data_IF_216408548260
#
_entry.id   IF_216408548260
#
_cell.length_a   1.000
_cell.length_b   1.000
_cell.length_c   1.000
_cell.angle_alpha   90.00
_cell.angle_beta   90.00
_cell.angle_gamma   90.00
#
_symmetry.space_group_name_H-M   'P 1'
#
loop_
_entity.id
_entity.type
_entity.pdbx_description
1 polymer ?
#
# COMPACT_ATOMS: atom_id res chain seq x y z
N UNK A 1 -19.52 -13.08 -9.82
CA UNK A 1 -21.19 -13.18 -9.42
C UNK A 1 -21.34 -11.29 -10.05
N UNK A 2 -22.57 -11.66 -10.84
CA UNK A 2 -22.70 -10.12 -11.70
C UNK A 2 -23.45 -9.49 -10.59
N UNK A 3 -23.08 -8.18 -10.29
CA UNK A 3 -23.94 -7.80 -8.75
C UNK A 3 -24.27 -6.36 -9.79
N UNK A 4 -25.67 -6.83 -10.84
CA UNK A 4 -26.37 -6.06 -11.79
C UNK A 4 -26.51 -4.64 -11.24
N UNK A 5 -26.11 -4.29 -9.95
CA UNK A 5 -26.15 -2.55 -9.07
C UNK A 5 -24.70 -1.90 -9.94
N UNK A 6 -23.72 -2.19 -9.05
CA UNK A 6 -22.27 -2.14 -9.72
C UNK A 6 -22.08 -2.24 -11.51
N UNK A 7 -22.44 -3.33 -11.88
CA UNK A 7 -22.92 -3.16 -13.46
C UNK A 7 -23.31 -1.69 -14.10
N UNK A 8 -24.64 -1.47 -13.30
CA UNK A 8 -25.39 -0.42 -13.84
C UNK A 8 -24.82 1.11 -13.65
N UNK A 9 -24.37 1.18 -12.12
CA UNK A 9 -23.81 2.09 -11.51
C UNK A 9 -22.36 2.79 -12.70
N UNK A 10 -21.86 1.77 -12.72
CA UNK A 10 -20.36 1.88 -14.00
C UNK A 10 -20.78 2.08 -15.08
N UNK A 11 -22.36 1.68 -15.74
CA UNK A 11 -22.31 2.11 -16.83
C UNK A 11 -23.31 3.04 -17.30
N UNK A 12 -23.69 3.96 -16.05
CA UNK A 12 -23.93 5.30 -15.88
C UNK A 12 -22.84 6.43 -15.72
N UNK A 13 -22.07 6.03 -15.24
CA UNK A 13 -20.54 6.76 -15.25
C UNK A 13 -20.42 7.13 -16.28
N UNK A 14 -19.86 6.10 -16.69
CA UNK A 14 -19.15 6.27 -18.11
C UNK A 14 -20.24 6.54 -19.17
N UNK A 15 -20.95 6.59 -19.41
CA UNK A 15 -22.21 7.07 -19.83
C UNK A 15 -22.06 8.97 -19.91
N UNK A 16 -22.35 9.16 -18.40
CA UNK A 16 -21.91 10.78 -18.49
C UNK A 16 -20.43 11.01 -18.72
N UNK A 17 -19.44 9.92 -18.56
CA UNK A 17 -17.96 10.39 -19.05
C UNK A 17 -18.18 10.62 -20.43
N UNK A 18 -19.07 9.47 -21.29
CA UNK A 18 -18.17 9.99 -23.05
C UNK A 18 -19.68 10.91 -23.23
N UNK A 19 -20.59 11.32 -22.85
CA UNK A 19 -21.25 12.70 -22.96
C UNK A 19 -20.51 13.62 -22.84
N UNK A 20 -19.88 13.85 -21.66
CA UNK A 20 -19.23 14.98 -21.30
C UNK A 20 -17.62 15.79 -21.90
N UNK A 21 -17.66 14.49 -22.47
CA UNK A 21 -16.03 14.43 -23.36
C UNK A 21 -16.38 15.26 -24.80
N UNK A 22 -17.88 14.76 -25.19
CA UNK A 22 -18.41 15.38 -26.72
C UNK A 22 -18.22 16.09 -26.60
N UNK A 23 -19.36 16.44 -25.95
CA UNK A 23 -20.22 18.04 -25.89
C UNK A 23 -19.17 18.99 -25.12
N UNK A 24 -18.24 19.07 -24.49
CA UNK A 24 -17.37 19.87 -23.69
C UNK A 24 -15.80 19.75 -24.72
N UNK A 25 -15.55 19.14 -24.87
CA UNK A 25 -14.38 18.55 -25.40
C UNK A 25 -13.17 17.97 -24.32
N UNK A 26 -13.74 18.27 -22.88
CA UNK A 26 -12.95 17.83 -21.39
C UNK A 26 -13.84 16.99 -20.75
N UNK A 27 -12.96 16.43 -19.91
CA UNK A 27 -13.82 15.97 -18.83
C UNK A 27 -12.89 16.62 -17.81
N UNK A 28 -14.09 16.85 -16.71
CA UNK A 28 -13.89 17.75 -15.37
C UNK A 28 -13.05 16.92 -14.91
N UNK A 29 -12.22 17.43 -13.29
CA UNK A 29 -11.16 16.43 -12.78
C UNK A 29 -12.10 15.49 -11.99
N UNK A 30 -13.09 16.04 -11.08
CA UNK A 30 -14.20 15.37 -11.05
C UNK A 30 -14.72 13.82 -11.48
N UNK A 31 -14.91 13.95 -12.67
CA UNK A 31 -15.45 12.89 -12.95
C UNK A 31 -14.02 11.64 -13.94
N UNK A 32 -13.28 12.69 -13.81
CA UNK A 32 -11.87 11.64 -14.25
C UNK A 32 -11.51 11.15 -12.61
N UNK A 33 -11.71 11.84 -11.37
CA UNK A 33 -11.63 10.91 -10.31
C UNK A 33 -12.00 9.89 -9.49
N UNK A 34 -13.44 10.48 -10.25
CA UNK A 34 -14.46 8.94 -10.18
C UNK A 34 -14.09 7.46 -11.02
N UNK A 35 -14.05 7.68 -11.95
CA UNK A 35 -13.72 6.85 -12.70
C UNK A 35 -12.38 5.89 -12.05
N UNK A 36 -11.10 6.57 -12.01
CA UNK A 36 -10.17 5.96 -11.12
C UNK A 36 -10.53 5.73 -9.97
N UNK A 37 -11.01 6.07 -9.48
CA UNK A 37 -11.34 5.64 -8.31
C UNK A 37 -12.35 4.24 -7.87
N UNK A 38 -13.30 4.41 -9.35
CA UNK A 38 -13.50 3.06 -9.69
C UNK A 38 -12.96 1.85 -9.16
N UNK A 39 -12.44 2.29 -10.34
CA UNK A 39 -11.14 1.21 -10.97
C UNK A 39 -10.41 0.49 -9.54
N UNK A 40 -9.83 1.61 -8.60
CA UNK A 40 -9.21 1.37 -7.23
C UNK A 40 -9.67 0.37 -6.80
N UNK A 41 -10.75 0.70 -6.47
CA UNK A 41 -11.99 0.07 -5.37
C UNK A 41 -12.60 -0.91 -6.14
N UNK A 42 -12.39 -1.53 -7.40
CA UNK A 42 -12.97 -2.72 -7.79
C UNK A 42 -11.75 -3.93 -8.06
N UNK A 43 -10.96 -3.28 -8.33
CA UNK A 43 -9.25 -4.05 -8.41
C UNK A 43 -8.29 -4.21 -6.56
N UNK A 44 -8.64 -2.78 -5.99
CA UNK A 44 -8.49 -3.31 -4.39
C UNK A 44 -9.46 -4.45 -3.98
N UNK A 45 -11.02 -3.90 -4.09
CA UNK A 45 -11.17 -5.86 -3.80
C UNK A 45 -10.18 -6.94 -3.85
N UNK A 46 -10.29 -7.38 -5.24
CA UNK A 46 -9.55 -8.10 -5.85
C UNK A 46 -8.09 -8.36 -4.54
N UNK A 47 -7.35 -7.50 -4.26
CA UNK A 47 -6.36 -7.63 -3.41
C UNK A 47 -6.87 -8.49 -2.18
N UNK A 48 -7.58 -7.83 -1.34
CA UNK A 48 -8.69 -8.81 -0.19
C UNK A 48 -8.97 -9.84 0.08
N UNK A 49 -9.78 -10.37 -1.51
CA UNK A 49 -9.70 -11.44 -1.97
C UNK A 49 -8.66 -12.25 -1.66
N UNK A 50 -7.55 -12.14 -2.74
CA UNK A 50 -6.15 -12.97 -3.04
C UNK A 50 -5.65 -13.03 -1.57
N UNK A 51 -5.19 -11.90 -0.95
CA UNK A 51 -4.44 -11.93 0.30
C UNK A 51 -5.59 -11.39 1.35
N UNK A 52 -5.87 -12.34 1.99
CA UNK A 52 -6.86 -11.89 3.10
C UNK A 52 -6.36 -11.20 4.64
N UNK A 53 -6.85 -10.12 5.08
CA UNK A 53 -6.85 -9.39 6.44
C UNK A 53 -7.18 -11.03 7.76
N UNK A 54 -7.74 -11.65 7.29
CA UNK A 54 -7.67 -12.53 8.01
C UNK A 54 -6.62 -14.12 8.32
N UNK A 55 -6.24 -13.90 7.17
CA UNK A 55 -4.74 -14.72 6.85
C UNK A 55 -3.73 -14.47 8.12
N UNK A 56 -3.36 -15.63 8.77
CA UNK A 56 -2.46 -15.54 10.18
C UNK A 56 -1.52 -14.51 9.93
N UNK A 57 -0.24 -14.60 8.87
CA UNK A 57 1.07 -14.10 8.39
C UNK A 57 0.74 -12.53 7.93
N UNK A 58 -0.81 -12.61 7.90
CA UNK A 58 -1.02 -10.96 6.92
C UNK A 58 -0.05 -9.96 7.42
N UNK A 59 0.85 -9.16 6.53
CA UNK A 59 1.35 -8.03 6.59
C UNK A 59 1.11 -7.23 5.98
N UNK A 60 0.50 -6.01 7.07
CA UNK A 60 -0.26 -4.99 6.58
C UNK A 60 0.70 -4.10 5.56
N UNK A 61 1.95 -4.12 5.64
CA UNK A 61 2.89 -3.06 4.85
C UNK A 61 2.84 -3.82 3.34
N UNK A 62 2.84 -5.15 3.53
CA UNK A 62 2.90 -5.67 1.63
C UNK A 62 1.51 -5.79 1.33
N UNK A 63 0.15 -5.26 2.11
CA UNK A 63 -1.38 -5.29 1.92
C UNK A 63 -1.44 -3.78 1.09
N UNK A 64 -0.78 -2.52 1.94
CA UNK A 64 -0.45 -1.17 1.33
C UNK A 64 0.20 -1.43 0.57
N UNK A 65 1.77 -1.92 0.08
CA UNK A 65 2.55 -1.36 -1.56
C UNK A 65 1.20 -2.39 -2.40
N UNK A 66 0.30 -3.09 -2.25
CA UNK A 66 -0.44 -3.82 -3.14
C UNK A 66 -1.22 -2.84 -3.76
N UNK A 67 -1.92 -2.05 -2.86
CA UNK A 67 -3.33 -1.25 -2.74
C UNK A 67 -2.50 -0.10 -3.76
N UNK A 68 -1.47 0.72 -3.37
CA UNK A 68 -0.55 1.58 -3.82
C UNK A 68 -0.52 1.76 -5.07
N UNK A 69 -0.15 0.37 -5.58
CA UNK A 69 0.32 -0.15 -6.90
C UNK A 69 -1.18 -0.35 -7.84
N UNK A 70 -2.47 -0.67 -7.66
CA UNK A 70 -3.21 -0.83 -7.54
C UNK A 70 -4.04 0.62 -8.27
N UNK A 71 -3.63 1.61 -7.29
CA UNK A 71 -4.21 3.12 -7.31
C UNK A 71 -2.99 3.45 -8.60
N UNK A 72 -1.74 3.14 -8.64
CA UNK A 72 -1.14 3.13 -9.72
C UNK A 72 -1.36 2.82 -11.06
N UNK A 73 -1.88 1.47 -11.06
CA UNK A 73 -2.54 0.61 -12.60
C UNK A 73 -3.87 1.44 -12.99
N UNK A 74 -4.17 1.94 -12.03
CA UNK A 74 -5.98 2.21 -12.13
C UNK A 74 -5.83 3.47 -12.92
N UNK A 75 -4.96 4.68 -12.11
CA UNK A 75 -4.98 6.15 -12.58
C UNK A 75 -4.72 5.89 -13.75
N UNK A 76 -3.32 5.42 -14.47
CA UNK A 76 -2.71 5.18 -15.88
C UNK A 76 -4.40 4.54 -16.79
N UNK A 77 -4.62 3.92 -16.39
CA UNK A 77 -6.09 2.65 -17.41
C UNK A 77 -7.00 3.53 -17.37
N UNK A 78 -7.44 4.83 -16.89
CA UNK A 78 -8.60 5.65 -16.30
C UNK A 78 -7.99 6.75 -17.60
N UNK A 79 -6.44 7.46 -17.35
CA UNK A 79 -6.41 8.08 -18.40
C UNK A 79 -6.18 7.71 -19.93
N UNK A 80 -5.90 6.25 -20.18
CA UNK A 80 -5.58 5.61 -21.22
C UNK A 80 -7.07 5.56 -21.76
N UNK A 81 -7.92 4.84 -21.19
CA UNK A 81 -9.52 5.19 -21.54
C UNK A 81 -9.79 6.69 -22.15
N UNK A 82 -9.85 7.83 -21.62
CA UNK A 82 -9.64 9.18 -21.45
C UNK A 82 -9.29 9.35 -23.17
N UNK A 83 -7.81 8.91 -23.36
CA UNK A 83 -7.22 9.28 -24.55
C UNK A 83 -8.08 8.85 -25.77
N UNK A 84 -7.87 7.16 -25.23
CA UNK A 84 -8.52 6.47 -26.34
C UNK A 84 -9.76 7.13 -27.08
N UNK A 85 -10.68 7.26 -26.04
CA UNK A 85 -12.10 8.48 -26.02
C UNK A 85 -11.94 9.62 -27.42
N UNK A 86 -10.68 10.59 -26.67
CA UNK A 86 -10.59 11.71 -27.24
C UNK A 86 -9.75 11.74 -28.89
N UNK A 87 -9.03 10.55 -28.94
CA UNK A 87 -8.96 10.09 -30.68
C UNK A 87 -9.63 9.81 -31.38
N UNK A 88 -11.17 9.57 -30.76
CA UNK A 88 -12.63 9.20 -31.47
C UNK A 88 -13.14 10.84 -31.26
N UNK A 89 -12.45 11.66 -31.17
CA UNK A 89 -13.42 13.04 -31.46
C UNK A 89 -13.18 13.68 -32.87
N UNK A 90 -12.07 13.55 -33.44
CA UNK A 90 -11.70 13.65 -34.67
C UNK A 90 -11.07 13.04 -35.12
N UNK A 91 -11.22 12.22 -36.33
CA UNK A 91 -10.73 11.36 -37.47
C UNK A 91 -10.99 11.97 -38.67
N UNK A 92 -9.62 11.77 -39.30
CA UNK A 92 -9.03 12.38 -41.16
C UNK A 92 -9.51 14.04 -41.04
N UNK A 93 -8.70 14.67 -39.69
CA UNK A 93 -9.36 16.08 -39.73
C UNK A 93 -10.86 16.45 -39.67
N UNK A 94 -11.31 15.71 -39.22
CA UNK A 94 -13.07 15.95 -39.17
C UNK A 94 -13.76 15.92 -37.97
N UNK A 95 -14.26 16.47 -37.21
CA UNK A 95 -15.43 16.03 -35.98
C UNK A 95 -16.07 14.88 -37.02
N UNK A 96 -16.15 13.92 -35.78
CA UNK A 96 -16.86 12.54 -35.51
C UNK A 96 -18.54 13.07 -35.01
N UNK A 97 -19.16 12.68 -35.67
CA UNK A 97 -20.62 13.17 -35.57
C UNK A 97 -20.99 12.65 -34.10
N UNK A 98 -21.65 12.66 -33.29
CA UNK A 98 -22.58 12.13 -31.86
C UNK A 98 -22.69 10.64 -32.35
N UNK A 99 -23.91 10.14 -33.37
CA UNK A 99 -23.67 8.94 -33.29
C UNK A 99 -22.90 7.88 -33.81
N UNK A 100 -21.56 8.53 -34.26
CA UNK A 100 -21.01 7.66 -34.87
C UNK A 100 -19.63 7.86 -32.98
N UNK A 101 -19.50 8.57 -32.68
CA UNK A 101 -18.42 8.48 -31.82
C UNK A 101 -19.14 7.91 -30.76
N UNK A 102 -20.34 7.85 -30.30
CA UNK A 102 -20.96 6.86 -29.66
C UNK A 102 -20.57 5.82 -30.08
N UNK A 103 -21.13 4.85 -30.89
CA UNK A 103 -20.77 3.80 -31.13
C UNK A 103 -19.56 3.39 -30.74
N UNK A 104 -18.46 4.20 -31.34
CA UNK A 104 -17.15 3.45 -30.81
C UNK A 104 -16.67 3.93 -29.50
N UNK A 105 -17.15 4.97 -28.97
CA UNK A 105 -16.76 4.94 -27.36
C UNK A 105 -17.54 4.01 -26.36
N UNK A 106 -18.61 3.14 -26.83
CA UNK A 106 -19.49 2.17 -25.99
C UNK A 106 -18.88 0.68 -26.84
N UNK A 107 -18.09 0.38 -27.45
CA UNK A 107 -17.24 -0.44 -27.97
C UNK A 107 -15.88 -0.15 -27.16
N UNK A 108 -15.41 0.75 -27.44
CA UNK A 108 -14.03 0.73 -25.96
C UNK A 108 -14.83 0.77 -24.67
N UNK A 109 -15.87 0.78 -23.85
CA UNK A 109 -16.58 0.54 -23.00
C UNK A 109 -16.67 -0.65 -22.73
N UNK A 110 -17.15 -1.76 -23.38
CA UNK A 110 -17.21 -2.87 -23.34
C UNK A 110 -15.87 -3.55 -23.16
N UNK A 111 -14.73 -3.23 -23.73
CA UNK A 111 -13.19 -3.60 -24.06
C UNK A 111 -13.01 -3.14 -22.45
N UNK A 112 -12.67 -1.83 -22.12
CA UNK A 112 -11.62 -1.48 -21.09
C UNK A 112 -13.10 -1.90 -19.68
N UNK A 113 -13.90 -1.70 -19.82
CA UNK A 113 -14.59 -1.22 -18.59
C UNK A 113 -15.12 -2.87 -17.93
N UNK A 114 -15.25 -3.76 -18.92
CA UNK A 114 -16.21 -5.05 -18.83
C UNK A 114 -15.28 -5.93 -18.98
N UNK A 115 -14.58 -6.11 -20.18
CA UNK A 115 -13.40 -7.23 -20.33
C UNK A 115 -12.67 -7.41 -19.81
N UNK A 116 -11.90 -5.99 -19.91
CA UNK A 116 -10.13 -5.68 -19.53
C UNK A 116 -10.52 -5.76 -17.85
N UNK A 117 -11.12 -4.89 -17.18
CA UNK A 117 -11.08 -4.74 -16.26
C UNK A 117 -11.62 -6.22 -15.22
N UNK A 118 -12.35 -6.73 -15.86
CA UNK A 118 -12.73 -8.33 -15.57
C UNK A 118 -11.59 -9.02 -15.14
N UNK A 119 -10.47 -9.47 -16.40
CA UNK A 119 -9.28 -10.02 -16.11
C UNK A 119 -8.48 -9.06 -15.43
N UNK A 120 -8.58 -7.91 -15.43
CA UNK A 120 -6.86 -7.46 -14.30
C UNK A 120 -7.88 -7.92 -12.78
N UNK A 121 -8.95 -7.67 -12.45
CA UNK A 121 -9.96 -8.47 -11.46
C UNK A 121 -9.07 -9.46 -10.71
N UNK A 122 -9.40 -10.62 -12.08
CA UNK A 122 -8.87 -11.86 -11.64
C UNK A 122 -6.93 -12.17 -11.03
N UNK A 123 -6.48 -11.07 -12.16
CA UNK A 123 -4.90 -10.88 -12.27
C UNK A 123 -4.87 -10.61 -10.51
N UNK A 124 -5.34 -9.74 -10.92
CA UNK A 124 -5.22 -8.99 -9.14
C UNK A 124 -5.31 -9.87 -8.30
N UNK A 125 -6.12 -10.85 -7.83
CA UNK A 125 -6.66 -11.84 -6.99
C UNK A 125 -5.63 -13.08 -6.83
N UNK A 126 -5.40 -13.58 -8.25
CA UNK A 126 -4.07 -14.46 -8.85
C UNK A 126 -2.99 -14.14 -8.37
N UNK A 127 -2.49 -12.70 -7.97
CA UNK A 127 -1.14 -12.52 -7.97
C UNK A 127 -1.14 -12.00 -6.23
N UNK A 128 -2.24 -11.59 -5.57
CA UNK A 128 -2.11 -11.41 -4.48
C UNK A 128 -2.31 -13.08 -3.12
N UNK A 129 -2.88 -13.53 -3.98
CA UNK A 129 -3.11 -15.00 -3.64
C UNK A 129 -1.80 -15.86 -2.97
N UNK A 130 -0.87 -15.93 -4.72
CA UNK A 130 0.25 -16.41 -4.87
C UNK A 130 1.07 -15.49 -3.83
N UNK A 131 1.08 -14.25 -3.62
CA UNK A 131 1.94 -13.28 -2.53
C UNK A 131 1.72 -14.43 -0.69
N UNK A 132 0.52 -14.47 -0.54
CA UNK A 132 0.30 -15.35 0.79
C UNK A 132 0.84 -16.26 1.21
N UNK A 133 0.05 -17.47 -0.33
CA UNK A 133 1.15 -18.50 -0.15
C UNK A 133 2.63 -18.65 -0.44
N UNK A 134 3.58 -17.57 -0.91
CA UNK A 134 5.07 -17.17 -0.83
C UNK A 134 5.36 -17.19 0.62
N UNK A 135 4.60 -16.34 1.56
CA UNK A 135 4.96 -16.23 2.92
C UNK A 135 4.57 -17.83 3.73
N UNK A 136 3.50 -18.44 3.65
CA UNK A 136 3.73 -19.63 3.92
C UNK A 136 4.89 -20.97 3.26
N UNK A 137 5.00 -20.38 2.24
CA UNK A 137 6.11 -21.42 1.31
C UNK A 137 7.28 -21.29 2.37
N UNK A 138 7.87 -19.80 3.08
CA UNK A 138 9.20 -19.36 3.36
C UNK A 138 9.08 -19.77 4.95
N UNK A 139 7.49 -19.79 5.79
CA UNK A 139 7.69 -20.16 7.06
C UNK A 139 7.74 -21.75 7.13
N UNK A 140 7.55 -22.55 5.99
CA UNK A 140 7.11 -24.20 6.26
C UNK A 140 8.50 -24.87 4.86
N UNK A 141 9.64 -24.02 4.75
CA UNK A 141 11.35 -24.20 4.06
C UNK A 141 12.08 -24.72 5.00
N UNK A 142 12.16 -25.11 6.28
CA UNK A 142 12.39 -26.15 6.68
C UNK A 142 12.04 -27.55 6.75
N UNK A 143 10.46 -27.66 6.26
CA UNK A 143 9.98 -29.20 6.02
C UNK A 143 10.26 -29.14 4.50
N UNK A 144 9.74 -28.60 3.90
CA UNK A 144 9.78 -28.37 2.29
C UNK A 144 10.64 -27.55 1.55
N UNK A 145 11.46 -27.39 1.50
CA UNK A 145 12.72 -26.62 0.63
C UNK A 145 12.33 -26.41 -0.40
N UNK A 146 11.88 -27.01 -1.81
CA UNK A 146 11.65 -26.95 -2.99
C UNK A 146 9.92 -26.73 -3.14
N UNK A 147 10.02 -26.23 -4.48
CA UNK A 147 8.68 -25.70 -5.08
C UNK A 147 8.59 -26.02 -6.39
N UNK A 148 7.30 -27.19 -6.71
CA UNK A 148 7.07 -27.49 -7.86
C UNK A 148 6.25 -26.32 -8.62
N UNK A 149 7.00 -26.44 -9.74
CA UNK A 149 5.58 -25.79 -10.58
C UNK A 149 4.30 -26.80 -11.53
N UNK A 150 3.23 -25.97 -11.52
CA UNK A 150 2.45 -26.91 -11.87
C UNK A 150 1.17 -26.52 -13.10
N UNK A 151 1.66 -26.43 -14.26
CA UNK A 151 0.77 -26.05 -15.26
C UNK A 151 -0.47 -27.41 -15.58
N UNK A 152 -1.78 -26.77 -15.56
CA UNK A 152 -3.08 -26.77 -16.04
C UNK A 152 -2.95 -28.33 -16.75
N UNK A 153 -1.81 -27.80 -18.66
CA UNK A 153 -1.85 -28.71 -18.90
C UNK A 153 -2.94 -28.91 -20.07
N UNK A 154 -4.03 -28.14 -20.24
CA UNK A 154 -4.98 -28.18 -21.05
C UNK A 154 -4.82 -27.26 -22.35
N UNK A 155 -5.82 -27.60 -23.25
CA UNK A 155 -5.40 -27.07 -24.50
C UNK A 155 -5.34 -25.31 -24.60
N UNK A 156 -5.65 -24.59 -23.34
CA UNK A 156 -5.30 -22.85 -22.95
C UNK A 156 -4.38 -22.87 -22.46
N UNK A 157 -3.29 -23.76 -22.06
CA UNK A 157 -2.23 -23.53 -22.04
C UNK A 157 -0.91 -23.23 -22.47
N UNK A 158 0.14 -21.86 -22.77
CA UNK A 158 0.72 -21.49 -23.26
C UNK A 158 1.54 -22.78 -23.11
N UNK A 159 2.51 -22.76 -24.35
CA UNK A 159 3.74 -23.74 -24.86
C UNK A 159 5.56 -23.48 -23.52
N UNK A 160 4.54 -22.00 -23.95
CA UNK A 160 6.24 -21.65 -22.79
C UNK A 160 6.11 -22.10 -20.96
N UNK A 161 4.67 -22.10 -20.78
CA UNK A 161 4.08 -22.26 -19.42
C UNK A 161 4.56 -24.17 -19.21
N UNK A 162 3.56 -25.13 -20.40
CA UNK A 162 4.20 -26.09 -20.37
C UNK A 162 5.30 -26.69 -20.08
N UNK A 163 6.29 -26.00 -20.46
CA UNK A 163 7.76 -26.43 -20.69
C UNK A 163 8.80 -26.60 -19.07
N UNK A 164 7.72 -25.41 -18.60
CA UNK A 164 8.55 -25.66 -16.92
C UNK A 164 7.17 -26.67 -16.02
N UNK A 165 6.47 -27.21 -16.80
CA UNK A 165 5.62 -28.36 -15.50
C UNK A 165 6.49 -29.26 -15.00
N UNK A 166 6.16 -29.44 -13.96
CA UNK A 166 7.00 -30.68 -12.83
C UNK A 166 8.32 -29.36 -12.96
N UNK A 167 8.76 -28.49 -13.02
CA UNK A 167 9.84 -27.75 -12.60
C UNK A 167 10.03 -27.85 -11.00
N UNK A 168 11.17 -28.67 -10.65
CA UNK A 168 11.14 -28.18 -8.83
C UNK A 168 12.64 -27.47 -8.58
N UNK A 169 12.64 -26.79 -8.00
CA UNK A 169 13.63 -25.48 -7.47
C UNK A 169 13.66 -25.47 -6.11
N UNK A 170 14.82 -24.74 -5.55
CA UNK A 170 14.61 -24.17 -4.01
C UNK A 170 13.93 -23.17 -4.13
N UNK A 171 13.04 -23.00 -3.07
CA UNK A 171 12.46 -21.50 -2.80
C UNK A 171 13.35 -20.34 -2.52
N UNK A 172 14.63 -20.46 -2.56
CA UNK A 172 15.29 -19.13 -2.45
C UNK A 172 16.11 -19.34 -4.35
N UNK A 173 15.70 -19.87 -5.38
CA UNK A 173 15.96 -20.21 -6.57
C UNK A 173 15.66 -18.70 -7.38
N UNK A 174 16.48 -18.13 -8.21
CA UNK A 174 15.96 -16.70 -9.02
C UNK A 174 14.78 -17.09 -9.89
N UNK A 175 14.72 -18.00 -10.07
CA UNK A 175 13.97 -18.48 -10.74
C UNK A 175 12.36 -17.74 -10.70
N UNK A 176 12.20 -18.17 -9.34
CA UNK A 176 10.92 -17.41 -8.76
C UNK A 176 10.84 -15.72 -8.61
N UNK A 177 11.71 -15.18 -8.79
CA UNK A 177 11.55 -14.21 -8.57
C UNK A 177 10.85 -13.21 -9.73
N UNK A 178 10.88 -13.96 -11.11
CA UNK A 178 10.06 -13.45 -12.36
C UNK A 178 8.96 -15.00 -13.05
N UNK A 179 9.15 -15.94 -12.83
CA UNK A 179 8.16 -16.93 -13.07
C UNK A 179 7.43 -17.83 -11.93
N UNK A 180 6.98 -16.47 -11.11
CA UNK A 180 6.18 -16.80 -9.99
C UNK A 180 4.53 -16.85 -10.88
N UNK A 181 3.63 -18.04 -10.83
CA UNK A 181 2.82 -17.53 -11.55
C UNK A 181 1.68 -16.43 -10.70
N UNK A 182 0.53 -15.78 -11.72
CA UNK A 182 0.22 -16.09 -12.72
C UNK A 182 1.58 -15.24 -13.73
N UNK A 183 1.93 -16.22 -14.88
CA UNK A 183 2.83 -15.57 -15.67
C UNK A 183 2.43 -15.35 -17.23
N UNK A 184 0.75 -14.84 -17.48
CA UNK A 184 0.35 -14.50 -18.61
C UNK A 184 -1.42 -13.88 -18.20
N UNK A 185 -1.88 -12.81 -19.23
CA UNK A 185 -3.56 -13.17 -18.80
C UNK A 185 -4.12 -14.26 -18.58
N UNK A 186 -4.72 -14.74 -17.73
CA UNK A 186 -5.36 -15.70 -17.87
C UNK A 186 -4.94 -16.91 -17.23
N UNK A 187 -3.61 -16.89 -17.05
CA UNK A 187 -3.07 -18.09 -16.31
C UNK A 187 -3.82 -18.46 -15.22
N UNK A 188 -3.50 -19.65 -15.12
CA UNK A 188 -4.46 -20.92 -13.98
C UNK A 188 -3.13 -21.78 -13.40
N UNK A 189 -1.38 -21.47 -13.70
CA UNK A 189 -0.73 -22.28 -13.33
C UNK A 189 -0.37 -22.17 -11.71
N UNK A 190 0.15 -22.89 -11.04
CA UNK A 190 0.51 -22.67 -9.36
C UNK A 190 1.59 -23.10 -9.23
N UNK A 191 1.96 -23.45 -7.65
CA UNK A 191 2.87 -24.04 -7.38
C UNK A 191 2.94 -24.27 -6.09
N UNK A 192 3.56 -25.66 -5.67
CA UNK A 192 3.16 -26.27 -4.70
C UNK A 192 4.43 -26.51 -3.47
N UNK A 193 4.60 -26.47 -2.50
CA UNK A 193 5.86 -26.84 -1.63
C UNK A 193 6.34 -28.20 -2.00
N UNK A 194 7.69 -28.77 -1.85
CA UNK A 194 7.64 -30.09 -1.84
C UNK A 194 8.81 -30.66 -1.13
N UNK A 195 9.65 -31.65 -1.08
CA UNK A 195 10.74 -32.35 -0.42
C UNK A 195 11.71 -33.03 -2.09
N UNK A 196 10.53 -32.52 -3.00
CA UNK A 196 11.11 -33.34 -4.24
C UNK A 196 12.43 -33.18 -4.19
N UNK A 197 13.19 -33.73 -5.33
CA UNK A 197 14.37 -33.74 -5.45
C UNK A 197 14.40 -32.62 -6.66
N UNK A 198 15.51 -31.55 -6.92
CA UNK A 198 15.97 -30.87 -7.64
C UNK A 198 16.00 -31.05 -8.87
N UNK A 199 15.06 -30.31 -9.66
CA UNK A 199 15.51 -30.34 -11.44
C UNK A 199 16.93 -29.97 -11.88
N UNK A 200 17.63 -30.66 -12.79
CA UNK A 200 18.98 -30.71 -13.59
C UNK A 200 18.63 -29.42 -14.31
N UNK A 201 17.69 -29.49 -15.24
CA UNK A 201 17.51 -28.71 -15.88
C UNK A 201 16.58 -27.58 -16.11
N UNK A 202 16.56 -26.21 -16.30
CA UNK A 202 15.56 -25.35 -16.56
C UNK A 202 15.74 -25.09 -17.81
N UNK A 203 14.19 -25.00 -18.16
CA UNK A 203 13.75 -24.56 -19.73
C UNK A 203 13.99 -23.02 -20.14
N UNK A 204 14.78 -22.78 -21.15
CA UNK A 204 15.39 -20.97 -20.95
C UNK A 204 14.50 -20.36 -21.50
N UNK A 205 13.64 -20.29 -21.10
CA UNK A 205 12.22 -19.27 -21.34
C UNK A 205 12.13 -18.15 -20.25
N UNK A 206 12.08 -17.04 -21.21
CA UNK A 206 11.80 -15.38 -21.15
C UNK A 206 10.76 -15.56 -20.25
N UNK A 207 10.47 -15.13 -19.04
CA UNK A 207 9.29 -14.41 -18.68
C UNK A 207 9.05 -13.08 -18.95
N UNK A 208 7.74 -12.84 -19.92
CA UNK A 208 7.24 -12.02 -20.48
C UNK A 208 7.24 -10.88 -19.51
N UNK A 209 7.74 -9.42 -19.79
CA UNK A 209 7.66 -8.79 -19.06
C UNK A 209 7.05 -8.18 -17.90
N UNK A 210 5.61 -7.51 -18.22
CA UNK A 210 4.74 -7.38 -17.51
C UNK A 210 4.07 -8.22 -16.25
N UNK A 211 4.80 -9.95 -16.47
CA UNK A 211 4.49 -10.68 -15.91
C UNK A 211 5.70 -11.38 -15.28
N UNK A 212 6.85 -10.69 -15.05
CA UNK A 212 8.04 -10.90 -14.90
C UNK A 212 7.81 -10.72 -13.04
N UNK A 213 6.95 -11.31 -12.56
CA UNK A 213 6.88 -11.03 -11.27
C UNK A 213 7.26 -12.37 -10.32
N UNK A 214 7.41 -11.25 -8.91
CA UNK A 214 7.15 -12.47 -7.40
C UNK A 214 6.32 -11.17 -6.66
N UNK A 215 5.03 -10.87 -6.68
CA UNK A 215 4.20 -10.27 -5.55
C UNK A 215 4.55 -10.00 -3.92
N UNK A 216 4.89 -11.10 -3.78
CA UNK A 216 6.00 -11.08 -2.07
C UNK A 216 6.72 -10.07 -2.18
N UNK A 217 7.49 -10.30 -3.05
CA UNK A 217 9.25 -9.75 -3.31
C UNK A 217 9.24 -8.50 -3.62
N UNK A 218 8.03 -8.27 -4.90
CA UNK A 218 8.01 -6.63 -4.79
C UNK A 218 7.19 -6.13 -4.07
N UNK A 219 6.16 -6.08 -3.85
CA UNK A 219 5.11 -5.65 -3.23
C UNK A 219 4.29 -4.98 -4.16
N UNK A 220 3.98 -5.64 -5.56
CA UNK A 220 3.19 -4.85 -6.65
C UNK A 220 2.36 -6.09 -7.49
N UNK A 221 1.80 -6.08 -7.60
CA UNK A 221 0.84 -6.88 -8.57
C UNK A 221 0.87 -6.48 -10.10
N UNK A 222 0.78 -5.56 -10.07
CA UNK A 222 1.11 -5.21 -11.88
C UNK A 222 2.92 -4.35 -11.42
N UNK A 223 3.43 -5.27 -12.08
CA UNK A 223 5.48 -4.72 -11.90
C UNK A 223 5.13 -4.24 -13.03
N UNK A 224 4.81 -3.91 -14.15
CA UNK A 224 4.90 -3.25 -14.98
C UNK A 224 3.49 -2.71 -15.83
N UNK A 225 3.40 -1.30 -15.60
CA UNK A 225 1.85 -0.94 -16.15
C UNK A 225 1.90 -0.41 -17.60
N UNK A 226 1.06 -1.88 -18.04
CA UNK A 226 0.66 -1.60 -19.71
C UNK A 226 -0.17 -0.74 -20.50
N UNK A 227 -0.61 0.28 -19.74
CA UNK A 227 -1.25 1.42 -19.87
C UNK A 227 -0.09 2.61 -19.95
N UNK A 228 0.80 2.91 -19.25
CA UNK A 228 1.68 3.65 -18.84
C UNK A 228 2.42 3.86 -20.74
N UNK A 229 3.07 2.80 -20.67
CA UNK A 229 3.87 2.42 -22.15
C UNK A 229 2.89 3.09 -23.36
N UNK A 230 1.40 3.31 -23.29
CA UNK A 230 0.41 3.52 -24.57
C UNK A 230 0.31 5.45 -24.37
N UNK A 231 0.51 5.73 -23.49
CA UNK A 231 0.72 7.35 -22.87
C UNK A 231 1.87 8.04 -23.77
N UNK A 232 1.40 9.00 -23.61
CA UNK A 232 2.44 10.46 -24.12
C UNK A 232 3.03 11.08 -23.03
N UNK A 233 3.85 12.09 -22.90
CA UNK A 233 4.29 12.92 -21.54
C UNK A 233 3.20 13.37 -20.88
N UNK A 234 1.88 13.55 -21.42
CA UNK A 234 1.01 14.77 -20.87
C UNK A 234 -0.22 13.70 -20.50
N UNK A 235 -0.37 12.64 -20.59
CA UNK A 235 -1.00 11.65 -20.20
C UNK A 235 -0.28 11.09 -18.99
N UNK A 236 0.87 10.04 -19.40
CA UNK A 236 1.56 10.35 -17.72
C UNK A 236 1.70 11.34 -16.98
N UNK A 237 2.00 12.29 -16.90
CA UNK A 237 1.41 13.57 -16.04
C UNK A 237 0.24 13.75 -15.26
N UNK A 238 -0.55 13.78 -16.12
CA UNK A 238 -1.74 13.47 -15.54
C UNK A 238 -2.58 12.17 -14.84
N UNK A 239 -1.87 10.99 -15.20
CA UNK A 239 -1.81 9.82 -14.33
C UNK A 239 -1.62 10.37 -13.33
N UNK A 240 -0.07 10.66 -12.99
CA UNK A 240 1.10 10.69 -11.46
C UNK A 240 0.02 12.05 -10.77
N UNK A 241 -0.62 13.04 -11.45
CA UNK A 241 -1.36 13.95 -10.54
C UNK A 241 -2.44 13.24 -10.00
N UNK A 242 -3.39 12.47 -10.76
CA UNK A 242 -4.37 11.69 -10.07
C UNK A 242 -3.72 10.93 -8.92
N UNK A 243 -2.95 9.85 -9.09
CA UNK A 243 -1.95 9.05 -8.25
C UNK A 243 -1.92 10.35 -6.83
N UNK A 244 -0.95 11.04 -6.82
CA UNK A 244 -0.67 12.34 -5.97
C UNK A 244 -1.52 12.84 -5.54
N UNK A 245 -2.66 13.34 -5.86
CA UNK A 245 -4.07 13.72 -4.84
C UNK A 245 -5.00 12.48 -4.41
N UNK A 246 -5.06 11.76 -5.12
CA UNK A 246 -5.45 10.75 -4.51
C UNK A 246 -4.81 9.89 -2.73
N UNK A 247 -3.60 10.10 -2.96
CA UNK A 247 -2.65 9.27 -1.79
C UNK A 247 -2.22 10.62 -0.86
N UNK A 248 -2.36 11.55 -1.47
CA UNK A 248 -2.31 13.23 -0.90
C UNK A 248 -3.64 13.02 0.27
N UNK A 249 -4.73 12.65 0.02
CA UNK A 249 -6.01 12.46 0.58
C UNK A 249 -5.86 11.24 2.05
N UNK A 250 -6.01 12.23 2.95
CA UNK A 250 -6.02 10.99 4.33
C UNK A 250 -7.54 10.78 4.81
N UNK A 251 -8.25 10.97 3.90
CA UNK A 251 -9.64 9.56 3.93
C UNK A 251 -9.24 8.37 3.12
N UNK A 252 -8.60 8.61 2.31
CA UNK A 252 -7.96 6.82 1.86
C UNK A 252 -7.20 6.05 2.71
N UNK A 253 -8.22 5.48 3.52
CA UNK A 253 -7.65 4.75 4.78
C UNK A 253 -7.79 3.27 4.46
N UNK A 254 -6.69 3.00 4.82
CA UNK A 254 -6.73 1.14 5.35
C UNK A 254 -6.90 0.59 6.42
N UNK A 255 -8.39 -0.36 6.57
CA UNK A 255 -8.34 -0.66 7.72
C UNK A 255 -6.83 -2.18 8.57
N UNK A 256 -6.77 -2.02 9.05
CA UNK A 256 -5.81 -3.19 9.81
C UNK A 256 -6.71 -4.01 10.76
N UNK A 257 -5.83 -5.45 10.66
CA UNK A 257 -6.10 -6.22 11.55
C UNK A 257 -6.55 -5.67 13.27
N UNK A 258 -6.02 -4.97 13.38
CA UNK A 258 -6.38 -4.11 14.95
C UNK A 258 -7.17 -2.44 14.84
N UNK A 259 -8.75 -2.82 14.63
CA UNK A 259 -9.38 -1.56 14.59
C UNK A 259 -8.82 -0.49 15.15
N UNK A 260 -8.28 -0.14 16.06
CA UNK A 260 -7.56 0.91 16.68
C UNK A 260 -6.29 1.41 16.20
N UNK A 261 -6.10 0.60 14.95
CA UNK A 261 -4.94 1.27 14.20
C UNK A 261 -5.45 1.17 12.74
N UNK A 262 -5.14 2.35 11.80
CA UNK A 262 -5.38 2.99 10.44
C UNK A 262 -4.29 3.14 9.74
N UNK A 263 -4.21 2.63 8.42
CA UNK A 263 -3.33 2.98 7.99
C UNK A 263 -3.59 4.11 6.57
N UNK A 264 -3.22 5.51 6.06
CA UNK A 264 -3.03 5.90 5.01
C UNK A 264 -2.78 5.44 3.87
N UNK A 265 -3.44 5.39 2.67
CA UNK A 265 -2.63 4.80 1.89
C UNK A 265 -1.35 5.33 1.54
N UNK A 266 -1.55 6.56 1.43
CA UNK A 266 -0.50 7.54 1.37
C UNK A 266 1.00 7.53 2.59
N UNK A 267 0.56 6.41 3.28
CA UNK A 267 1.99 6.27 4.20
C UNK A 267 3.08 5.82 3.90
N UNK A 268 4.32 6.43 4.06
CA UNK A 268 5.44 6.11 3.98
C UNK A 268 6.07 4.42 4.01
N UNK A 269 6.17 3.86 2.49
CA UNK A 269 6.58 2.03 2.60
C UNK A 269 7.70 2.06 3.12
N UNK A 270 8.49 2.84 3.47
CA UNK A 270 9.82 2.46 3.60
C UNK A 270 9.89 2.04 5.51
N UNK A 271 9.22 2.97 5.84
CA UNK A 271 9.23 2.71 7.30
C UNK A 271 8.09 1.98 8.07
N UNK A 272 7.01 1.56 6.95
CA UNK A 272 5.54 1.20 7.42
C UNK A 272 5.55 0.22 8.35
N UNK A 273 6.04 -1.17 8.06
CA UNK A 273 6.06 -1.64 8.56
C UNK A 273 6.64 -1.39 9.98
N UNK A 274 7.58 -1.39 10.49
CA UNK A 274 7.69 -0.91 11.78
C UNK A 274 6.96 0.04 12.41
N UNK A 275 6.78 1.24 11.71
CA UNK A 275 5.21 2.36 12.15
C UNK A 275 4.09 1.28 12.55
N UNK A 276 3.56 0.30 11.63
CA UNK A 276 2.61 -0.18 12.04
C UNK A 276 2.65 -1.40 13.63
N UNK A 277 3.91 -1.95 13.34
CA UNK A 277 4.72 -2.67 14.79
C UNK A 277 3.99 -2.50 15.78
N UNK A 278 4.62 -0.92 16.39
CA UNK A 278 4.85 0.02 17.53
C UNK A 278 3.41 0.19 17.18
N UNK A 279 2.70 0.80 16.47
CA UNK A 279 1.46 1.65 16.62
C UNK A 279 -0.02 0.42 16.88
N UNK A 280 0.55 -0.77 16.61
CA UNK A 280 -0.15 -2.05 17.00
C UNK A 280 -0.10 -2.46 18.33
N UNK A 281 1.52 -2.57 18.93
CA UNK A 281 1.44 -2.83 20.29
C UNK A 281 1.25 -1.99 21.17
N UNK A 282 0.97 -0.25 21.02
CA UNK A 282 0.94 0.84 21.68
C UNK A 282 -0.42 0.33 21.38
N UNK A 283 -1.43 0.99 20.56
CA UNK A 283 -2.80 0.39 20.54
C UNK A 283 -3.77 -0.49 21.05
N UNK A 284 -2.46 -1.49 21.08
CA UNK A 284 -3.75 -2.96 22.10
C UNK A 284 -3.26 -2.89 23.69
N UNK A 285 -2.12 -2.44 23.72
CA UNK A 285 -1.33 -2.23 24.85
C UNK A 285 -2.22 -1.10 26.01
N UNK A 286 -2.40 -0.11 25.27
CA UNK A 286 -3.30 1.25 25.54
C UNK A 286 -4.20 1.45 25.94
N UNK A 287 -5.11 0.57 24.69
CA UNK A 287 -6.58 1.48 24.14
C UNK A 287 -6.54 2.52 23.47
N UNK A 288 -5.32 3.31 22.57
CA UNK A 288 -5.32 4.49 21.84
C UNK A 288 -5.52 4.23 20.32
N UNK A 289 -6.59 4.93 19.37
CA UNK A 289 -6.25 4.82 18.37
C UNK A 289 -4.94 5.73 17.38
N UNK A 290 -4.93 5.06 16.68
CA UNK A 290 -3.42 5.44 15.88
C UNK A 290 -4.15 5.36 14.31
N UNK A 291 -3.39 6.60 13.62
CA UNK A 291 -3.85 6.74 12.32
C UNK A 291 -2.10 6.97 11.80
N UNK A 292 -1.43 5.72 11.02
CA UNK A 292 -0.06 6.17 10.65
C UNK A 292 -0.88 7.33 9.06
N UNK A 293 0.10 7.84 9.34
CA UNK A 293 -0.19 9.15 8.17
C UNK A 293 -0.12 9.26 7.44
N UNK A 294 -0.60 9.89 6.16
CA UNK A 294 0.27 9.98 4.97
C UNK A 294 1.58 10.82 4.57
N UNK A 295 2.71 10.35 3.96
CA UNK A 295 3.86 11.04 3.85
C UNK A 295 3.96 12.25 2.83
N UNK A 296 4.19 13.53 3.96
CA UNK A 296 4.17 14.78 3.18
C UNK A 296 5.83 15.09 3.25
N UNK A 297 6.40 14.96 2.15
CA UNK A 297 7.47 15.39 1.65
C UNK A 297 7.82 17.42 1.88
N UNK A 298 8.36 17.50 2.65
CA UNK A 298 8.64 19.06 3.22
C UNK A 298 10.21 19.33 3.43
N UNK A 299 10.44 19.95 2.41
CA UNK A 299 11.59 20.21 2.37
C UNK A 299 12.39 20.33 3.88
N UNK A 300 13.67 19.71 4.06
CA UNK A 300 14.31 19.45 5.27
C UNK A 300 13.37 19.40 6.23
N UNK A 301 12.35 19.02 6.95
CA UNK A 301 11.87 18.60 7.64
C UNK A 301 10.80 16.89 7.91
N UNK A 302 11.57 16.26 8.67
CA UNK A 302 10.88 15.06 8.80
C UNK A 302 9.10 14.93 8.92
N UNK A 303 8.47 13.88 8.48
CA UNK A 303 6.83 14.10 8.76
C UNK A 303 6.27 13.31 9.93
N UNK A 304 5.80 14.05 10.70
CA UNK A 304 5.41 13.12 11.61
C UNK A 304 4.24 11.62 11.38
N UNK A 305 4.78 10.94 11.66
CA UNK A 305 4.34 9.24 11.56
C UNK A 305 2.93 9.15 11.96
N UNK A 306 1.86 9.62 12.94
CA UNK A 306 0.92 9.15 13.47
C UNK A 306 0.51 10.69 13.74
N UNK A 307 -1.06 10.14 13.97
CA UNK A 307 -2.11 11.18 14.65
C UNK A 307 -2.71 10.07 15.35
N UNK A 308 -2.76 10.46 16.51
CA UNK A 308 -2.70 10.01 18.31
C UNK A 308 -4.14 10.46 18.68
N UNK A 309 -5.47 9.50 19.03
CA UNK A 309 -6.67 9.96 19.60
C UNK A 309 -7.11 10.88 18.26
N UNK A 310 -7.04 10.46 17.70
CA UNK A 310 -8.19 11.29 15.78
C UNK A 310 -7.49 13.23 16.04
N UNK A 311 -6.53 13.36 16.60
CA UNK A 311 -6.60 14.89 16.95
C UNK A 311 -4.78 15.66 17.01
N UNK A 312 -4.16 14.60 18.14
CA UNK A 312 -2.75 14.68 18.19
C UNK A 312 -1.60 14.20 17.13
N UNK A 313 -0.60 14.75 16.72
CA UNK A 313 0.77 14.63 16.05
C UNK A 313 1.46 13.42 16.69
N UNK A 314 1.38 12.55 16.37
CA UNK A 314 2.76 12.01 17.04
C UNK A 314 3.93 11.41 16.35
N UNK A 315 5.32 11.15 16.64
CA UNK A 315 6.52 10.90 15.57
C UNK A 315 6.90 9.87 16.67
N UNK A 316 7.35 9.16 15.67
CA UNK A 316 7.92 7.85 16.14
C UNK A 316 9.76 7.81 16.20
N UNK A 317 10.05 7.80 17.27
CA UNK A 317 11.65 7.98 17.97
C UNK A 317 12.48 6.98 18.28
N UNK A 318 12.90 6.11 17.26
CA UNK A 318 13.44 4.66 17.68
C UNK A 318 14.93 5.09 18.53
N UNK A 319 15.15 4.43 19.20
CA UNK A 319 16.37 4.82 20.36
C UNK A 319 17.41 3.53 20.38
N UNK A 320 18.37 3.53 20.09
CA UNK A 320 19.67 2.47 20.58
C UNK A 320 19.91 2.13 22.11
N UNK A 321 20.13 3.51 22.40
CA UNK A 321 20.86 3.99 23.85
C UNK A 321 20.14 4.84 24.00
N UNK A 322 19.73 5.21 25.93
CA UNK A 322 19.10 5.81 26.60
C UNK A 322 19.49 7.79 26.54
N UNK A 323 20.88 8.16 26.11
CA UNK A 323 21.53 9.05 25.80
C UNK A 323 21.13 9.89 24.64
N UNK A 324 20.09 9.09 23.53
CA UNK A 324 19.35 9.62 22.31
C UNK A 324 17.97 10.25 23.10
N UNK A 325 17.81 10.24 24.08
CA UNK A 325 16.25 11.14 24.56
C UNK A 325 16.50 12.50 24.63
N UNK A 326 17.34 12.81 24.88
CA UNK A 326 17.48 14.47 25.02
C UNK A 326 17.24 15.35 23.71
N UNK A 327 18.48 14.68 22.98
CA UNK A 327 17.94 15.35 21.20
C UNK A 327 17.19 14.74 20.51
N UNK A 328 16.41 13.77 20.94
CA UNK A 328 15.52 13.65 19.95
C UNK A 328 14.15 14.29 20.25
N UNK A 329 14.32 14.20 21.59
CA UNK A 329 12.83 15.60 22.63
C UNK A 329 13.26 16.81 21.70
N UNK A 330 14.66 17.00 21.76
CA UNK A 330 14.53 18.86 20.65
C UNK A 330 14.21 18.57 18.93
N UNK A 331 14.84 17.39 18.56
CA UNK A 331 14.14 16.85 17.25
C UNK A 331 12.90 17.04 17.01
N UNK A 332 11.89 16.23 17.74
CA UNK A 332 10.44 16.05 17.57
C UNK A 332 10.04 17.55 18.23
N UNK A 333 10.20 18.31 18.78
CA UNK A 333 10.16 19.74 18.76
C UNK A 333 10.20 20.61 17.32
N UNK A 334 11.46 21.01 17.35
CA UNK A 334 12.11 21.62 15.97
C UNK A 334 10.87 21.34 14.92
N UNK A 335 10.77 19.75 14.50
CA UNK A 335 9.68 19.41 14.11
C UNK A 335 8.11 19.90 13.83
N UNK A 336 7.74 19.77 15.28
CA UNK A 336 6.40 19.67 15.55
C UNK A 336 5.77 21.02 15.41
N UNK A 337 7.16 21.87 15.83
CA UNK A 337 7.33 23.16 15.62
C UNK A 337 6.81 24.18 14.52
N UNK A 338 6.97 23.42 13.46
CA UNK A 338 7.22 23.61 12.07
C UNK A 338 5.55 24.15 11.70
N UNK A 339 5.32 25.33 11.15
CA UNK A 339 4.02 25.78 10.56
C UNK A 339 3.53 24.76 9.61
N UNK A 340 4.47 24.34 8.71
CA UNK A 340 4.27 24.08 7.73
C UNK A 340 3.75 22.04 8.06
N UNK A 341 4.37 21.74 9.05
CA UNK A 341 3.73 20.38 9.35
C UNK A 341 2.83 20.59 10.44
N UNK A 342 2.65 21.60 11.34
CA UNK A 342 1.57 21.53 12.39
C UNK A 342 1.00 23.36 12.24
N UNK A 343 0.19 23.30 11.47
CA UNK A 343 -0.35 24.70 11.12
C UNK A 343 -0.94 25.75 12.00
N UNK A 344 -1.54 24.53 13.50
CA UNK A 344 -2.32 24.86 14.19
C UNK A 344 -1.67 25.02 15.29
N UNK A 345 -0.26 23.93 15.25
CA UNK A 345 0.51 24.57 16.52
C UNK A 345 -0.51 23.76 17.86
N UNK A 346 -0.99 22.55 17.07
CA UNK A 346 -1.53 22.22 18.58
C UNK A 346 -0.53 21.33 19.09
N UNK A 347 -0.72 20.84 20.57
CA UNK A 347 0.27 19.66 21.15
C UNK A 347 0.59 18.61 20.48
N UNK A 348 1.94 17.68 20.99
CA UNK A 348 1.90 16.97 19.91
C UNK A 348 2.39 15.47 21.69
N UNK A 349 2.74 14.46 20.42
CA UNK A 349 3.08 13.39 20.67
C UNK A 349 4.65 13.11 20.60
N UNK A 350 5.03 12.21 21.71
CA UNK A 350 6.59 11.70 21.10
C UNK A 350 5.97 9.66 21.38
N UNK A 351 6.17 9.03 20.46
CA UNK A 351 6.49 7.79 20.33
C UNK A 351 7.72 6.87 20.56
N UNK A 352 7.96 6.31 21.57
CA UNK A 352 9.21 5.92 21.38
C UNK A 352 9.29 4.71 21.85
N UNK A 353 9.85 3.94 20.09
CA UNK A 353 10.40 3.01 19.80
C UNK A 353 11.92 2.47 20.48
N UNK A 354 12.13 1.53 21.94
CA UNK A 354 12.80 1.40 22.37
C UNK A 354 13.35 -0.01 22.44
N UNK A 355 12.94 -1.04 21.66
CA UNK A 355 12.83 -2.47 21.25
C UNK A 355 14.76 -2.52 20.77
N UNK A 356 15.04 -1.48 20.29
CA UNK A 356 16.76 -1.46 20.09
C UNK A 356 17.28 -1.31 21.73
N UNK A 357 17.31 -1.25 22.44
CA UNK A 357 17.72 -0.99 23.65
C UNK A 357 17.78 -2.60 24.40
N UNK A 358 19.31 -2.53 24.76
CA UNK A 358 19.60 -4.07 25.43
C UNK A 358 19.33 -4.08 26.57
N UNK A 359 19.34 -3.22 27.72
CA UNK A 359 19.05 -2.79 28.99
C UNK A 359 18.40 -1.72 29.34
N UNK A 360 17.28 -1.40 29.77
CA UNK A 360 16.63 -0.46 30.42
C UNK A 360 16.48 0.19 31.45
N UNK A 361 17.21 1.27 31.49
CA UNK A 361 17.54 2.15 32.47
C UNK A 361 16.24 3.11 33.20
N UNK A 362 15.24 2.51 33.54
CA UNK A 362 14.22 3.66 33.88
C UNK A 362 14.41 5.05 34.31
N UNK A 363 15.94 4.88 35.15
CA UNK A 363 16.16 6.34 35.86
C UNK A 363 16.76 7.29 35.25
N UNK A 364 17.30 6.93 34.34
CA UNK A 364 17.69 7.95 33.34
C UNK A 364 17.33 8.49 32.19
N UNK A 365 15.90 7.68 31.84
CA UNK A 365 14.47 8.02 31.10
C UNK A 365 14.28 9.04 31.87
N UNK A 366 13.66 8.77 33.24
CA UNK A 366 13.35 9.74 34.36
C UNK A 366 13.79 11.24 34.34
N UNK A 367 15.34 11.19 34.51
CA UNK A 367 16.19 11.94 34.69
C UNK A 367 16.00 13.49 33.06
N UNK A 368 15.83 12.36 32.15
CA UNK A 368 16.28 13.12 30.59
C UNK A 368 14.85 13.60 30.51
N UNK A 369 13.75 13.07 31.17
CA UNK A 369 12.02 13.64 30.73
C UNK A 369 12.59 14.97 31.69
N UNK A 370 12.89 14.71 33.00
CA UNK A 370 12.38 15.80 33.97
C UNK A 370 13.67 17.13 33.71
N UNK A 371 14.48 16.98 33.14
CA UNK A 371 15.36 17.87 32.09
C UNK A 371 14.86 19.00 30.64
N UNK A 372 13.67 18.09 30.43
CA UNK A 372 13.07 18.52 28.94
C UNK A 372 11.74 19.10 29.06
N UNK A 373 10.93 18.47 29.94
CA UNK A 373 9.60 18.82 30.49
C UNK A 373 9.26 18.86 31.72
N UNK A 374 9.30 20.69 32.19
CA UNK A 374 8.51 21.04 33.25
C UNK A 374 8.12 21.97 33.18
N UNK A 375 7.91 23.00 34.28
CA UNK A 375 6.55 23.80 34.46
C UNK A 375 7.00 24.79 32.92
N UNK A 376 8.48 25.19 32.59
CA UNK A 376 8.72 25.92 31.87
C UNK A 376 9.05 25.67 30.30
N UNK A 377 9.29 24.29 30.18
CA UNK A 377 9.99 23.73 28.82
C UNK A 377 8.86 22.61 28.32
N UNK A 378 9.00 22.43 27.36
CA UNK A 378 8.38 20.96 26.92
C UNK A 378 6.98 21.67 26.91
N UNK A 379 6.39 22.16 26.88
CA UNK A 379 4.82 23.45 26.65
C UNK A 379 3.55 22.52 25.83
N UNK A 380 4.82 22.12 24.63
CA UNK A 380 3.58 21.70 23.46
C UNK A 380 4.10 20.29 23.43
N UNK A 381 4.13 20.04 24.43
CA UNK A 381 4.37 18.38 24.69
C UNK A 381 2.62 18.16 25.41
N UNK A 382 2.54 16.98 24.82
CA UNK A 382 0.64 16.56 24.98
C UNK A 382 1.06 15.42 26.21
N UNK A 383 2.09 14.60 25.66
CA UNK A 383 1.99 13.10 26.31
C UNK A 383 3.36 12.14 25.86
N UNK A 384 3.89 11.59 25.84
CA UNK A 384 4.96 10.26 25.43
C UNK A 384 4.16 8.57 25.57
N UNK A 385 4.43 8.22 24.59
CA UNK A 385 4.24 6.71 24.52
C UNK A 385 5.54 6.20 24.68
N UNK A 386 5.62 4.84 25.47
CA UNK A 386 6.79 4.25 25.32
C UNK A 386 6.94 2.79 24.95
N UNK A 387 7.22 2.33 24.37
CA UNK A 387 7.16 0.89 23.71
C UNK A 387 8.44 0.39 23.87
N UNK A 388 8.48 -0.88 24.49
CA UNK A 388 9.65 -1.88 25.04
C UNK A 388 9.51 -3.29 25.36
N UNK A 389 10.07 -4.03 24.24
CA UNK A 389 9.50 -5.78 24.06
C UNK A 389 8.77 -5.71 23.80
N UNK A 390 7.64 -5.51 23.50
CA UNK A 390 6.05 -6.11 23.49
C UNK A 390 5.19 -5.16 24.47
N UNK A 391 5.29 -4.31 25.44
CA UNK A 391 4.82 -3.58 26.38
C UNK A 391 4.88 -2.14 25.69
N UNK A 392 3.60 -1.61 26.31
CA UNK A 392 3.94 -0.05 26.25
C UNK A 392 3.60 0.92 27.84
N UNK A 393 3.76 2.10 27.68
CA UNK A 393 3.06 2.89 28.90
C UNK A 393 2.80 4.48 28.29
N UNK A 394 2.24 4.76 28.64
CA UNK A 394 1.74 6.26 28.31
C UNK A 394 1.76 6.74 29.62
N UNK A 395 2.50 8.23 29.29
CA UNK A 395 2.66 9.41 30.03
C UNK A 395 2.20 10.29 29.70
N UNK A 396 1.00 11.42 30.71
CA UNK A 396 0.78 13.08 29.89
C UNK A 396 1.88 13.89 30.40
N UNK A 397 2.19 14.96 30.08
CA UNK A 397 2.81 16.18 30.23
C UNK A 397 2.53 16.07 32.14
N UNK A 398 1.60 16.29 32.49
CA UNK A 398 1.51 16.79 33.66
C UNK A 398 1.58 15.73 34.63
N UNK A 399 1.76 14.07 34.47
CA UNK A 399 2.63 13.48 35.21
C UNK A 399 3.84 13.56 34.96
N UNK A 400 4.86 13.77 34.27
CA UNK A 400 6.16 14.49 33.95
C UNK A 400 6.33 15.37 34.50
N UNK A 401 5.72 16.34 34.61
CA UNK A 401 5.85 17.58 35.82
C UNK A 401 5.71 17.98 37.24
N UNK A 402 4.36 16.98 37.32
CA UNK A 402 4.44 16.23 38.75
C UNK A 402 5.20 15.24 39.04
N UNK A 403 6.43 15.00 38.35
CA UNK A 403 7.08 13.55 38.67
C UNK A 403 6.49 12.31 38.77
N UNK A 404 5.48 12.31 38.72
CA UNK A 404 4.62 10.82 38.90
C UNK A 404 5.12 9.98 37.62
N UNK A 405 6.15 8.73 37.67
CA UNK A 405 6.60 7.91 36.81
C UNK A 405 6.00 6.48 37.17
N UNK A 406 5.31 6.20 38.09
CA UNK A 406 4.91 4.87 38.54
C UNK A 406 4.88 4.04 37.20
N UNK A 407 3.70 5.11 36.21
CA UNK A 407 3.70 3.88 34.82
C UNK A 407 5.08 3.12 34.16
N UNK A 408 6.35 3.87 34.29
CA UNK A 408 7.31 3.59 33.89
C UNK A 408 8.26 2.48 34.33
N UNK A 409 7.47 1.92 35.38
CA UNK A 409 8.49 0.67 36.06
C UNK A 409 7.57 -0.54 35.13
N UNK A 410 6.26 -0.54 34.77
CA UNK A 410 6.02 -1.66 34.42
C UNK A 410 6.60 -1.98 32.93
N UNK A 411 7.42 -0.83 32.04
CA UNK A 411 8.14 -1.55 31.02
C UNK A 411 9.16 -2.75 31.28
N UNK A 412 9.53 -2.53 32.46
CA UNK A 412 10.59 -3.10 33.33
C UNK A 412 10.60 -5.31 32.84
#
# INVERSE_FOLDING_TARGET
MNNTAEDEFLSRLIESYIRQLFEDREVSKEMQERLFAYYYQELSKGVDVGYSPTFEMYDEALAVSFKKNIADFSAFKATSFKKQLESLLVQDGKITPWSEFKKQADALHIEYNRRWLKTEYHQTVAMANMAQQWQQFEADADLYPNLKYNAVNDGRTREEHRAWDGLVLPIKHKFWTKHLPPNDWGCRCTVTQTDEAVSKEIADIKSKGAFSNNPAMSGAIFKENTYEKGLDSDGITESKELISDFLASETNLINTKNPKVRISLGADLQDLRRNYQVADICADKLNIDFLIRTHVEIKGVSNPEYLLFGEYLGDRKSIEGIDGILWNIDQAKKQMLNKAINPKQVPYYIVWDMDKIIHLNTDEIIRALQRKVNEERGRSIKGMIFQYKGRAVHLTREQIVKRDFANLKSLK
#
